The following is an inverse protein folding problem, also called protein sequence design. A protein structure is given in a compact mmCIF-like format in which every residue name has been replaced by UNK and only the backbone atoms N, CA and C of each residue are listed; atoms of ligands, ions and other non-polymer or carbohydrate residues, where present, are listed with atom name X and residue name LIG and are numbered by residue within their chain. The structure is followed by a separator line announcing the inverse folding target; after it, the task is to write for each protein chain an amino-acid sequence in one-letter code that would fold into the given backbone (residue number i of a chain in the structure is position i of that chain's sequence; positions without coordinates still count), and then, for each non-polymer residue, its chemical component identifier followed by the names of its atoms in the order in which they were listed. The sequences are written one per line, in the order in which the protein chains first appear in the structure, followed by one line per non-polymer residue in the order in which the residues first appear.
data_IF_407641863946
#
_entry.id   IF_407641863946
#
_cell.length_a   1.000
_cell.length_b   1.000
_cell.length_c   1.000
_cell.angle_alpha   90.00
_cell.angle_beta   90.00
_cell.angle_gamma   90.00
#
_symmetry.space_group_name_H-M   'P 1'
#
loop_
_entity.id
_entity.type
_entity.pdbx_description
1 polymer ?
#
# COMPACT_ATOMS: atom_id res chain seq x y z
N UNK A 1 16.18 -21.55 -14.15
CA UNK A 1 16.18 -19.77 -13.03
C UNK A 1 14.80 -20.41 -11.50
N UNK A 2 15.43 -20.22 -10.25
CA UNK A 2 14.88 -20.29 -8.98
C UNK A 2 13.31 -19.35 -9.24
N UNK A 3 11.74 -20.46 -8.89
CA UNK A 3 10.98 -19.36 -8.85
C UNK A 3 10.72 -18.06 -8.24
N UNK A 4 9.84 -17.32 -8.93
CA UNK A 4 10.01 -15.92 -8.28
C UNK A 4 9.51 -16.04 -6.93
N UNK A 5 9.75 -15.62 -5.92
CA UNK A 5 9.67 -15.35 -4.28
C UNK A 5 7.75 -14.93 -4.76
N UNK A 6 6.97 -15.56 -3.86
CA UNK A 6 5.88 -15.50 -3.77
C UNK A 6 5.80 -13.75 -2.63
N UNK A 7 5.15 -12.73 -2.77
CA UNK A 7 5.26 -11.22 -2.22
C UNK A 7 3.93 -11.46 -1.70
N UNK A 8 3.51 -12.44 -0.03
CA UNK A 8 2.36 -11.63 0.92
C UNK A 8 2.14 -10.10 1.64
N UNK A 9 1.01 -9.49 0.54
CA UNK A 9 0.61 -8.41 1.21
C UNK A 9 -0.39 -8.44 2.20
N UNK A 10 -0.62 -8.47 3.03
CA UNK A 10 -1.67 -7.57 4.12
C UNK A 10 -2.45 -6.12 3.85
N UNK A 11 -3.66 -6.36 3.65
CA UNK A 11 -4.51 -5.73 4.12
C UNK A 11 -4.90 -5.42 5.21
N UNK A 12 -4.98 -4.38 6.06
CA UNK A 12 -5.63 -4.15 7.36
C UNK A 12 -7.50 -4.00 7.22
N UNK A 13 -7.94 -4.34 7.67
CA UNK A 13 -9.50 -4.32 7.71
C UNK A 13 -10.15 -3.44 8.61
N UNK A 14 -10.12 -2.21 8.26
CA UNK A 14 -10.59 -1.26 9.00
C UNK A 14 -11.90 -0.03 8.12
N UNK A 15 -12.45 0.59 8.82
CA UNK A 15 -13.84 1.36 8.50
C UNK A 15 -12.60 2.27 7.45
N UNK A 16 -11.80 2.24 6.03
CA UNK A 16 -10.95 3.00 5.32
C UNK A 16 -11.87 3.68 4.39
N UNK A 17 -11.31 4.67 3.89
CA UNK A 17 -11.85 5.36 2.13
C UNK A 17 -11.26 4.17 1.48
N UNK A 18 -12.11 3.80 0.71
CA UNK A 18 -12.17 2.17 -0.55
C UNK A 18 -11.09 2.53 -1.27
N UNK A 19 -10.95 3.68 -2.07
CA UNK A 19 -9.65 3.83 -3.01
C UNK A 19 -8.16 4.16 -2.40
N UNK A 20 -7.87 4.53 -1.14
CA UNK A 20 -6.52 4.18 -0.30
C UNK A 20 -6.41 2.97 -0.77
N UNK A 21 -7.11 2.16 -0.40
CA UNK A 21 -6.56 0.24 -0.45
C UNK A 21 -6.62 -0.29 -1.92
N UNK A 22 -8.21 0.40 -3.04
CA UNK A 22 -8.30 -0.44 -3.77
C UNK A 22 -7.79 0.14 -4.82
N UNK A 23 -7.00 1.17 -4.91
CA UNK A 23 -6.24 1.77 -6.20
C UNK A 23 -4.76 1.42 -6.01
N UNK A 24 -4.29 1.78 -4.92
CA UNK A 24 -3.00 0.58 -4.40
C UNK A 24 -3.09 -0.79 -4.89
N UNK A 25 -3.57 -1.75 -5.01
CA UNK A 25 -4.11 -2.94 -4.84
C UNK A 25 -4.15 -3.55 -5.96
N UNK A 26 -5.01 -2.81 -6.98
CA UNK A 26 -5.13 -2.71 -8.28
C UNK A 26 -3.74 -2.72 -9.17
N UNK A 27 -2.66 -1.20 -8.90
CA UNK A 27 -1.73 -1.40 -9.34
C UNK A 27 -0.59 -2.29 -9.23
N UNK A 28 -0.59 -3.36 -7.89
CA UNK A 28 0.21 -4.38 -7.40
C UNK A 28 -0.22 -5.72 -7.94
N UNK A 29 -1.74 -5.91 -8.19
CA UNK A 29 -2.08 -7.03 -8.83
C UNK A 29 -2.04 -6.98 -10.59
N UNK A 30 -1.63 -6.22 -11.20
CA UNK A 30 -1.81 -5.83 -12.49
C UNK A 30 -0.13 -5.85 -13.05
N UNK A 31 0.61 -5.50 -11.55
CA UNK A 31 2.24 -5.96 -11.53
C UNK A 31 2.71 -7.52 -11.48
N UNK A 32 1.37 -8.41 -10.99
CA UNK A 32 1.68 -9.98 -10.57
C UNK A 32 2.41 -10.77 -11.33
N UNK A 33 2.77 -11.34 -11.45
CA UNK A 33 3.30 -12.47 -12.08
C UNK A 33 1.61 -13.17 -13.19
N UNK A 34 0.53 -13.46 -12.36
CA UNK A 34 -0.75 -14.05 -12.52
C UNK A 34 -1.07 -12.92 -13.44
N UNK A 35 -1.50 -12.03 -13.27
CA UNK A 35 -1.84 -11.24 -14.58
C UNK A 35 -1.28 -10.94 -15.23
N UNK A 36 -0.10 -10.23 -15.53
CA UNK A 36 1.65 -10.35 -16.65
C UNK A 36 1.30 -12.09 -17.41
N UNK A 37 0.98 -13.13 -16.65
CA UNK A 37 1.10 -14.27 -17.68
C UNK A 37 -0.22 -14.90 -18.63
N UNK A 38 -1.51 -14.45 -18.01
CA UNK A 38 -2.19 -14.26 -18.88
C UNK A 38 -2.58 -13.59 -19.82
N UNK A 39 -2.31 -11.83 -19.74
CA UNK A 39 -1.97 -11.23 -20.92
C UNK A 39 -0.75 -11.33 -21.85
N UNK A 40 0.29 -12.36 -21.23
CA UNK A 40 1.56 -13.08 -22.11
C UNK A 40 1.11 -13.96 -23.06
N UNK A 41 -0.11 -15.03 -22.47
CA UNK A 41 -0.86 -15.82 -23.17
C UNK A 41 -1.66 -15.90 -24.23
N UNK A 42 -2.38 -14.70 -24.31
CA UNK A 42 -2.56 -13.60 -25.45
C UNK A 42 -1.67 -13.06 -26.24
N UNK A 43 -0.90 -12.96 -26.07
CA UNK A 43 0.07 -12.29 -26.89
C UNK A 43 -0.07 -10.53 -26.75
N UNK A 44 -0.48 -10.24 -25.59
CA UNK A 44 -0.54 -8.82 -25.58
C UNK A 44 0.74 -8.01 -24.58
N UNK A 45 1.48 -9.12 -23.94
CA UNK A 45 2.45 -8.89 -23.16
C UNK A 45 4.11 -10.02 -23.73
N UNK A 46 5.26 -9.39 -24.01
CA UNK A 46 5.98 -10.17 -24.28
C UNK A 46 6.51 -11.22 -23.12
N UNK A 47 6.36 -12.35 -23.64
CA UNK A 47 6.89 -13.70 -23.13
C UNK A 47 8.06 -13.29 -22.00
N UNK A 48 9.28 -12.44 -22.41
CA UNK A 48 10.56 -12.23 -21.47
C UNK A 48 10.30 -11.16 -20.17
N UNK A 49 8.91 -10.47 -20.19
CA UNK A 49 8.38 -10.22 -18.84
C UNK A 49 8.07 -10.74 -17.87
N UNK A 50 7.42 -12.01 -18.46
CA UNK A 50 6.88 -12.73 -17.09
C UNK A 50 7.77 -13.17 -16.30
N UNK A 51 9.21 -13.43 -16.74
CA UNK A 51 10.42 -13.81 -15.57
C UNK A 51 10.74 -12.56 -15.20
N UNK A 52 10.32 -11.48 -15.34
CA UNK A 52 10.00 -10.53 -14.45
C UNK A 52 9.63 -10.31 -13.21
N UNK A 53 8.46 -10.94 -13.31
CA UNK A 53 7.37 -10.54 -12.33
C UNK A 53 7.28 -11.72 -11.32
N UNK A 54 6.90 -11.04 -10.10
CA UNK A 54 6.41 -12.43 -9.09
C UNK A 54 4.97 -12.51 -8.69
N UNK A 55 4.46 -13.48 -8.05
CA UNK A 55 3.28 -13.81 -7.44
C UNK A 55 3.26 -12.79 -6.34
N UNK A 56 1.84 -12.62 -6.31
CA UNK A 56 1.34 -11.49 -5.09
C UNK A 56 -0.06 -12.06 -4.39
N UNK A 57 0.17 -12.16 -3.35
CA UNK A 57 -1.11 -13.10 -2.74
C UNK A 57 -1.52 -11.57 -1.27
N UNK A 58 -2.36 -11.24 -1.63
CA UNK A 58 -3.29 -10.29 -0.97
C UNK A 58 -4.04 -11.10 0.32
N UNK A 59 -3.73 -10.66 1.60
CA UNK A 59 -4.60 -11.63 2.65
C UNK A 59 -5.49 -9.74 3.52
N UNK A 60 -6.72 -9.76 3.35
CA UNK A 60 -7.77 -8.81 3.91
C UNK A 60 -7.67 -9.29 5.72
N UNK A 61 -6.53 -8.94 6.22
CA UNK A 61 -6.32 -9.19 7.83
C UNK A 61 -7.41 -8.18 8.59
N UNK A 62 -8.47 -8.93 9.19
CA UNK A 62 -9.21 -8.78 10.05
C UNK A 62 -9.42 -8.73 11.64
N UNK A 63 -10.16 -8.71 12.38
CA UNK A 63 -10.25 -8.70 14.26
C UNK A 63 -10.92 -10.44 14.06
N UNK A 64 -12.06 -9.98 13.26
CA UNK A 64 -12.91 -10.92 13.24
C UNK A 64 -13.35 -11.20 11.39
N UNK A 65 -13.62 -12.30 10.47
CA UNK A 65 -14.28 -12.61 9.65
C UNK A 65 -15.58 -11.96 9.07
N UNK A 66 -16.10 -11.16 10.16
CA UNK A 66 -17.05 -10.15 9.72
C UNK A 66 -17.30 -9.25 8.59
N UNK A 67 -17.96 -8.88 8.04
CA UNK A 67 -17.60 -7.58 7.09
C UNK A 67 -17.68 -5.87 7.40
N UNK A 68 -16.47 -5.42 7.34
CA UNK A 68 -16.07 -4.27 7.32
C UNK A 68 -16.85 -3.16 6.87
N UNK A 69 -17.55 -2.18 7.14
CA UNK A 69 -18.12 -1.21 5.43
C UNK A 69 -16.81 -0.28 5.72
N UNK A 70 -16.72 0.40 4.50
CA UNK A 70 -15.92 1.00 3.85
C UNK A 70 -16.72 2.20 3.03
N UNK A 71 -15.77 3.50 2.82
CA UNK A 71 -16.88 4.72 2.10
C UNK A 71 -17.78 4.24 0.83
N UNK A 72 -18.36 4.51 0.72
CA UNK A 72 -19.21 4.37 -0.70
C UNK A 72 -20.79 3.30 -0.79
N UNK A 73 -20.87 2.57 0.42
CA UNK A 73 -21.50 1.97 0.90
C UNK A 73 -21.14 0.46 0.62
N UNK A 74 -19.49 0.54 0.03
CA UNK A 74 -18.62 -0.74 -0.08
C UNK A 74 -18.77 -1.60 1.71
N UNK A 75 -18.32 -2.83 1.09
CA UNK A 75 -17.97 -3.74 2.31
C UNK A 75 -16.87 -4.77 1.86
N UNK A 76 -15.84 -4.86 2.93
CA UNK A 76 -14.48 -6.02 2.78
C UNK A 76 -15.06 -6.79 3.41
N UNK A 77 -14.80 -8.21 3.26
CA UNK A 77 -15.10 -9.08 4.12
C UNK A 77 -13.38 -9.83 4.13
N UNK A 78 -12.91 -9.90 5.32
CA UNK A 78 -11.94 -10.07 5.70
C UNK A 78 -11.61 -11.45 5.31
N UNK A 79 -10.44 -12.25 4.56
CA UNK A 79 -9.56 -13.44 4.35
C UNK A 79 -9.23 -14.54 5.21
N UNK A 80 -8.55 -13.33 6.18
CA UNK A 80 -7.86 -14.18 7.27
C UNK A 80 -8.29 -12.76 9.09
N UNK A 81 -7.69 -13.52 10.32
CA UNK A 81 -7.97 -12.73 11.14
C UNK A 81 -6.33 -12.56 11.48
N UNK A 82 -5.83 -11.73 12.49
CA UNK A 82 -4.78 -11.36 12.92
C UNK A 82 -3.98 -12.55 13.42
N UNK A 83 -5.01 -13.41 13.95
CA UNK A 83 -4.25 -14.50 14.79
C UNK A 83 -3.76 -15.39 13.81
N UNK A 84 -4.71 -15.74 12.86
CA UNK A 84 -4.58 -16.78 11.65
C UNK A 84 -3.83 -16.23 10.61
N UNK A 85 -3.59 -14.93 10.06
CA UNK A 85 -2.47 -14.08 9.34
C UNK A 85 -1.11 -15.43 8.98
N UNK A 86 -1.12 -15.28 7.42
CA UNK A 86 0.59 -15.84 7.30
C UNK A 86 1.18 -15.02 7.52
N UNK A 87 2.31 -15.20 7.60
CA UNK A 87 3.92 -13.88 7.51
C UNK A 87 3.70 -13.23 6.08
N UNK A 88 3.41 -11.93 6.75
CA UNK A 88 3.51 -10.62 5.39
C UNK A 88 4.97 -9.77 5.27
N UNK A 89 5.06 -9.77 3.93
CA UNK A 89 6.09 -9.00 3.52
C UNK A 89 5.96 -8.09 3.30
N UNK A 90 4.86 -7.49 3.22
CA UNK A 90 4.27 -5.81 3.34
C UNK A 90 3.13 -5.85 4.32
N UNK A 91 2.47 -4.67 4.72
CA UNK A 91 1.24 -4.55 4.77
C UNK A 91 0.87 -3.58 4.60
N UNK A 92 -0.52 -2.93 4.04
CA UNK A 92 -1.38 -2.19 3.52
C UNK A 92 -2.18 -1.86 4.39
N UNK A 93 -1.94 -0.09 5.15
CA UNK A 93 -2.98 0.87 5.85
C UNK A 93 -3.80 1.86 5.14
N UNK A 94 -5.05 1.39 4.73
CA UNK A 94 -5.83 2.59 3.99
C UNK A 94 -6.45 3.66 5.25
N UNK A 95 -6.83 4.78 5.11
CA UNK A 95 -6.97 6.18 5.43
C UNK A 95 -8.79 5.63 6.06
N UNK A 96 -8.70 5.72 7.61
CA UNK A 96 -10.14 5.46 8.44
C UNK A 96 -10.51 7.49 8.65
N UNK A 97 -11.48 7.88 9.49
CA UNK A 97 -12.02 8.64 9.97
C UNK A 97 -10.72 9.37 10.94
N UNK A 98 -10.24 10.70 11.07
CA UNK A 98 -8.84 10.73 11.04
C UNK A 98 -8.77 10.79 12.40
N UNK A 99 -10.05 10.87 13.55
CA UNK A 99 -9.94 10.59 14.79
C UNK A 99 -9.91 9.00 15.18
N UNK A 100 -10.09 8.18 14.63
CA UNK A 100 -9.56 6.74 14.81
C UNK A 100 -8.64 6.00 14.87
N UNK A 101 -8.51 5.18 15.98
CA UNK A 101 -7.44 4.71 16.47
C UNK A 101 -7.68 2.96 15.97
N UNK A 102 -6.33 2.49 15.88
CA UNK A 102 -6.47 1.03 15.80
C UNK A 102 -7.05 0.79 17.32
N UNK A 103 -7.38 -0.53 17.23
CA UNK A 103 -7.82 -1.52 18.68
C UNK A 103 -6.52 -1.96 19.40
N UNK A 104 -6.62 -2.72 20.49
CA UNK A 104 -5.25 -3.23 20.83
C UNK A 104 -4.91 -4.69 20.26
N UNK A 105 -5.65 -5.32 19.43
CA UNK A 105 -5.64 -6.51 18.71
C UNK A 105 -4.34 -5.75 17.28
N UNK A 106 -5.32 -4.71 16.80
CA UNK A 106 -4.51 -4.41 15.53
C UNK A 106 -3.46 -3.44 15.62
N UNK A 107 -3.36 -3.26 16.88
CA UNK A 107 -1.87 -2.31 17.36
C UNK A 107 -0.83 -2.98 17.50
N UNK A 108 -0.90 -4.36 18.28
CA UNK A 108 0.23 -5.43 18.43
C UNK A 108 -0.10 -6.14 17.09
N UNK A 109 -0.59 -6.31 16.25
CA UNK A 109 -0.45 -6.96 15.24
C UNK A 109 0.27 -5.98 14.36
N UNK A 110 -0.02 -4.62 14.05
CA UNK A 110 1.36 -3.54 13.49
C UNK A 110 2.64 -3.86 13.70
N UNK A 111 2.76 -3.74 15.10
CA UNK A 111 3.70 -3.65 16.29
C UNK A 111 4.86 -4.75 15.59
N UNK A 112 3.99 -5.80 15.76
CA UNK A 112 4.98 -7.08 15.73
C UNK A 112 5.35 -7.21 14.12
N UNK A 113 4.24 -6.83 13.33
CA UNK A 113 5.05 -6.36 11.72
C UNK A 113 6.06 -5.86 11.54
N UNK A 114 6.09 -4.59 12.12
CA UNK A 114 7.06 -3.65 11.87
C UNK A 114 8.21 -4.32 12.70
N UNK A 115 8.27 -4.89 13.75
CA UNK A 115 9.40 -5.34 14.57
C UNK A 115 10.26 -6.43 13.93
N UNK A 116 9.31 -6.97 12.63
CA UNK A 116 9.76 -8.21 12.18
C UNK A 116 10.51 -7.76 10.49
N UNK A 117 10.54 -5.73 11.12
CA UNK A 117 11.83 -5.59 9.98
C UNK A 117 10.74 -5.49 8.25
N UNK A 118 9.23 -5.86 8.51
CA UNK A 118 8.72 -5.93 7.22
C UNK A 118 8.21 -4.62 6.82
N UNK A 119 7.64 -4.89 5.46
CA UNK A 119 7.23 -3.13 5.17
C UNK A 119 5.95 -2.99 5.23
N UNK A 120 5.83 -1.39 5.66
CA UNK A 120 4.44 -1.09 5.88
C UNK A 120 4.39 0.37 4.96
N UNK A 121 2.70 0.44 4.60
CA UNK A 121 2.17 1.49 3.59
C UNK A 121 1.39 1.95 4.19
N UNK A 122 1.16 3.19 4.22
CA UNK A 122 -0.02 3.73 4.70
C UNK A 122 -0.37 5.00 3.73
N UNK A 123 -1.61 5.21 3.81
CA UNK A 123 -2.02 6.36 2.73
C UNK A 123 -3.02 7.08 3.63
N UNK A 124 -2.91 8.29 3.02
CA UNK A 124 -4.18 9.32 3.36
C UNK A 124 -4.00 9.39 4.88
N UNK A 125 -5.19 8.92 5.93
CA UNK A 125 -5.01 9.40 7.34
C UNK A 125 -4.61 7.56 7.86
N UNK A 126 -4.13 7.04 7.34
CA UNK A 126 -3.34 5.84 7.31
C UNK A 126 -2.21 5.70 8.52
N UNK A 127 -1.57 6.81 8.40
CA UNK A 127 -0.03 7.42 8.90
C UNK A 127 -0.64 7.49 10.58
N UNK A 128 -2.01 7.85 10.63
CA UNK A 128 -2.60 8.58 11.81
C UNK A 128 -3.25 7.36 12.33
N UNK A 129 -3.96 7.28 11.84
CA UNK A 129 -4.51 5.46 12.46
C UNK A 129 -3.71 4.59 13.13
N UNK A 130 -2.53 4.60 12.86
CA UNK A 130 -1.86 3.44 13.33
C UNK A 130 -0.81 4.42 14.43
N UNK A 131 -0.63 6.59 14.86
CA UNK A 131 0.06 6.72 15.63
C UNK A 131 -0.02 6.23 16.91
N UNK A 132 -1.58 5.73 17.59
CA UNK A 132 -0.93 5.24 18.31
C UNK A 132 -0.41 4.09 19.09
N UNK A 133 0.14 3.23 17.89
CA UNK A 133 0.97 2.38 18.03
C UNK A 133 2.57 2.56 18.18
N UNK A 134 2.89 3.59 18.40
CA UNK A 134 3.94 4.23 18.64
C UNK A 134 5.41 3.89 17.56
N UNK A 135 4.87 3.36 16.27
CA UNK A 135 5.97 2.65 15.57
C UNK A 135 6.21 4.02 14.44
N UNK A 136 5.58 4.68 14.32
CA UNK A 136 5.86 6.21 13.44
C UNK A 136 6.74 7.01 14.41
N UNK A 137 6.71 6.80 15.78
CA UNK A 137 7.48 7.78 16.91
C UNK A 137 9.76 7.87 16.60
N UNK A 138 9.59 9.47 16.35
CA UNK A 138 10.80 9.78 15.63
C UNK A 138 11.01 9.35 14.44
N UNK A 139 10.38 8.87 13.60
CA UNK A 139 10.28 8.42 11.79
C UNK A 139 9.55 10.02 11.43
N UNK A 140 10.10 10.05 9.95
CA UNK A 140 10.27 11.26 9.10
C UNK A 140 8.91 10.82 8.67
N UNK A 141 7.39 10.65 8.01
CA UNK A 141 6.19 10.44 7.99
C UNK A 141 5.45 11.37 7.15
N UNK A 142 4.87 11.57 5.75
CA UNK A 142 3.65 12.47 6.18
C UNK A 142 2.18 11.92 6.12
N UNK A 143 0.92 12.35 5.80
CA UNK A 143 -0.48 11.78 6.26
C UNK A 143 -0.79 12.71 5.22
N UNK A 144 -2.23 12.26 4.57
CA UNK A 144 -3.10 13.13 4.51
C UNK A 144 -2.40 15.07 4.03
N UNK A 145 -2.56 15.48 3.55
CA UNK A 145 -1.94 17.04 3.66
C UNK A 145 -2.63 18.15 4.47
N UNK A 146 -4.03 17.63 4.32
CA UNK A 146 -5.22 18.63 4.94
C UNK A 146 -4.92 18.41 6.59
N UNK A 147 -5.05 17.16 6.56
CA UNK A 147 -5.02 16.90 7.92
C UNK A 147 -3.50 16.87 8.56
N UNK A 148 -1.93 17.51 7.97
CA UNK A 148 -0.80 17.14 8.66
C UNK A 148 -0.85 17.65 9.52
N UNK A 149 -1.73 19.04 9.96
CA UNK A 149 -1.59 19.63 11.57
C UNK A 149 -2.09 19.56 12.47
N UNK A 150 -2.98 18.40 12.16
CA UNK A 150 -3.99 17.68 13.69
C UNK A 150 -2.79 16.46 13.59
N UNK A 151 -2.33 16.16 12.06
CA UNK A 151 -1.22 14.97 12.55
C UNK A 151 -0.24 15.17 13.81
N UNK A 152 -0.04 16.10 13.46
CA UNK A 152 1.67 16.57 14.52
C UNK A 152 1.28 17.25 16.18
N UNK A 153 -0.50 17.59 15.75
CA UNK A 153 -1.18 17.84 17.11
C UNK A 153 -1.42 16.20 17.72
N UNK A 154 -1.42 15.34 17.10
CA UNK A 154 -2.29 14.37 17.64
C UNK A 154 -0.95 13.09 18.38
N UNK A 155 0.15 13.39 17.25
CA UNK A 155 1.46 12.23 17.50
C UNK A 155 2.22 13.10 17.17
N UNK A 156 2.87 14.16 18.41
CA UNK A 156 4.24 15.23 17.93
C UNK A 156 5.66 14.46 17.95
N UNK A 157 5.37 13.13 18.35
CA UNK A 157 7.06 12.41 18.33
C UNK A 157 6.97 12.05 16.68
N UNK A 158 6.25 12.20 15.96
CA UNK A 158 6.07 11.98 14.65
C UNK A 158 6.73 13.41 13.80
N UNK A 159 8.08 12.62 13.12
CA UNK A 159 8.80 13.92 12.26
C UNK A 159 7.58 14.83 10.83
N UNK A 160 6.55 14.77 10.93
CA UNK A 160 5.29 15.20 10.09
C UNK A 160 5.90 16.45 8.94
N UNK A 161 5.78 15.60 7.64
CA UNK A 161 6.39 16.54 6.44
C UNK A 161 5.21 16.36 5.69
N UNK A 162 5.00 17.76 4.55
CA UNK A 162 4.43 17.73 3.13
C UNK A 162 5.44 18.06 2.04
N UNK A 163 6.25 18.22 2.02
CA UNK A 163 6.86 18.76 1.34
C UNK A 163 7.24 17.88 0.24
N UNK A 164 6.82 16.49 0.17
CA UNK A 164 6.60 15.31 -0.76
C UNK A 164 5.75 14.76 -0.75
N UNK A 165 4.97 14.02 -1.84
CA UNK A 165 3.71 13.30 -1.70
C UNK A 165 3.85 11.99 -1.07
N UNK A 166 4.85 11.49 -0.85
CA UNK A 166 5.47 10.61 0.57
C UNK A 166 6.61 10.26 0.82
N UNK A 167 6.87 10.15 1.60
CA UNK A 167 7.70 9.52 2.79
C UNK A 167 8.36 8.39 2.87
N UNK A 168 9.62 8.01 2.59
CA UNK A 168 10.14 6.55 2.97
C UNK A 168 11.25 6.85 3.71
N UNK A 169 11.05 6.27 5.29
CA UNK A 169 11.66 6.04 5.97
C UNK A 169 12.48 4.95 6.45
N UNK A 170 13.23 4.10 6.05
CA UNK A 170 13.67 2.64 6.04
C UNK A 170 12.80 1.76 5.58
N UNK A 171 11.95 0.56 5.88
CA UNK A 171 10.74 -0.13 5.46
C UNK A 171 9.37 0.83 5.49
N UNK A 172 9.13 1.97 6.44
CA UNK A 172 8.20 2.17 6.35
C UNK A 172 7.70 3.77 5.56
N UNK A 173 6.90 3.36 4.68
CA UNK A 173 6.52 4.33 3.45
C UNK A 173 4.70 4.96 3.82
N UNK A 174 5.08 5.98 3.99
CA UNK A 174 3.37 6.75 4.27
C UNK A 174 3.23 7.91 2.89
N UNK A 175 2.08 7.63 2.72
CA UNK A 175 1.54 8.76 1.71
C UNK A 175 0.69 9.83 2.05
N UNK A 176 0.74 11.38 1.37
CA UNK A 176 -0.48 11.82 1.48
C UNK A 176 -1.89 11.49 1.18
N UNK A 177 -2.47 12.22 0.33
CA UNK A 177 -3.83 11.86 -0.31
C UNK A 177 -4.03 10.11 -1.02
N UNK A 178 -5.00 9.76 -1.21
CA UNK A 178 -5.57 8.30 -1.62
C UNK A 178 -4.24 8.20 -3.10
N UNK A 179 -4.80 9.30 -3.98
CA UNK A 179 -4.17 9.05 -5.03
C UNK A 179 -2.46 9.22 -5.20
N UNK A 180 -1.98 10.00 -3.96
CA UNK A 180 -0.40 9.91 -4.02
C UNK A 180 -0.13 8.44 -3.35
N UNK A 181 -1.08 7.46 -2.46
CA UNK A 181 -0.75 6.49 -2.55
C UNK A 181 -0.65 5.48 -3.47
N UNK A 182 -1.50 5.56 -4.42
CA UNK A 182 -1.71 4.81 -6.18
C UNK A 182 -0.14 4.95 -6.52
N UNK A 183 0.00 6.44 -6.85
CA UNK A 183 1.68 6.78 -7.39
C UNK A 183 2.87 6.48 -6.22
N UNK A 184 3.00 6.11 -4.98
CA UNK A 184 3.69 5.56 -4.20
C UNK A 184 4.14 4.02 -4.24
N UNK A 185 2.88 3.47 -4.48
CA UNK A 185 3.24 2.13 -5.19
C UNK A 185 3.34 1.79 -6.41
N UNK A 186 3.21 2.62 -7.24
CA UNK A 186 3.70 2.34 -8.18
C UNK A 186 4.79 2.46 -8.45
N UNK A 187 5.63 3.80 -8.10
CA UNK A 187 6.92 3.73 -7.23
C UNK A 187 7.57 2.85 -7.04
N UNK A 188 7.09 1.73 -5.83
CA UNK A 188 7.70 0.99 -5.50
C UNK A 188 7.60 -0.19 -6.44
N UNK A 189 6.59 -0.39 -7.49
CA UNK A 189 6.41 -1.20 -8.41
C UNK A 189 7.72 -1.22 -9.40
N UNK A 190 8.08 -0.27 -10.09
CA UNK A 190 9.11 0.60 -10.90
C UNK A 190 10.65 -0.09 -9.61
N UNK A 191 10.79 0.49 -8.54
CA UNK A 191 11.99 -0.08 -7.87
C UNK A 191 11.99 -1.78 -8.09
N UNK A 192 10.94 -2.15 -7.44
CA UNK A 192 11.16 -3.95 -7.52
C UNK A 192 11.02 -4.63 -8.88
N UNK A 193 10.28 -4.77 -9.42
CA UNK A 193 9.76 -5.66 -10.81
C UNK A 193 9.87 -4.58 -12.01
N UNK A 194 10.88 -3.22 -12.13
CA UNK A 194 11.53 -2.68 -13.09
C UNK A 194 10.53 -1.85 -14.13
N UNK A 195 10.83 -1.44 -14.94
CA UNK A 195 10.06 -0.15 -16.09
C UNK A 195 9.26 -1.00 -16.69
N UNK A 196 9.47 -2.10 -17.18
CA UNK A 196 9.21 -3.18 -18.15
C UNK A 196 7.53 -3.44 -17.49
N UNK A 197 7.66 -4.25 -16.22
CA UNK A 197 6.52 -4.84 -15.45
C UNK A 197 5.61 -3.46 -14.92
N UNK A 198 6.57 -2.70 -14.50
CA UNK A 198 5.11 -1.32 -14.02
C UNK A 198 4.43 -0.88 -15.09
N UNK A 199 5.68 -0.60 -16.70
CA UNK A 199 4.70 -0.51 -17.80
C UNK A 199 3.37 -1.08 -18.10
N UNK A 200 3.61 -2.28 -18.21
CA UNK A 200 1.94 -3.19 -18.22
C UNK A 200 1.23 -2.97 -17.32
N UNK A 201 1.70 -2.71 -15.87
CA UNK A 201 0.64 -2.80 -15.08
C UNK A 201 -0.08 -0.93 -15.32
N UNK A 202 0.16 0.02 -15.71
CA UNK A 202 -0.31 0.95 -15.59
C UNK A 202 -0.75 1.39 -17.01
N UNK A 203 -0.60 0.14 -18.08
CA UNK A 203 -1.03 0.38 -19.21
C UNK A 203 -2.93 -0.28 -18.98
N UNK A 204 -2.46 -1.47 -18.62
CA UNK A 204 -3.72 -2.04 -17.99
C UNK A 204 -4.41 -1.30 -17.57
N UNK A 205 -4.26 -0.57 -16.38
CA UNK A 205 -5.36 0.66 -15.92
C UNK A 205 -5.32 1.89 -16.50
N UNK A 206 -5.10 2.09 -17.65
CA UNK A 206 -4.72 3.58 -18.15
C UNK A 206 -4.65 4.67 -17.00
N UNK A 207 -3.04 4.18 -15.92
CA UNK A 207 -3.03 4.80 -15.15
C UNK A 207 -1.34 5.88 -14.95
N UNK A 208 -1.78 7.09 -14.95
CA UNK A 208 -0.34 7.79 -15.43
C UNK A 208 0.06 7.78 -13.99
N UNK A 209 1.23 7.45 -13.66
CA UNK A 209 2.04 8.11 -12.18
C UNK A 209 2.60 8.83 -12.46
N UNK A 210 2.39 9.39 -11.07
CA UNK A 210 3.41 10.60 -10.54
C UNK A 210 4.22 10.43 -9.64
N UNK A 211 5.47 11.68 -9.84
CA UNK A 211 6.94 11.42 -8.92
C UNK A 211 6.07 11.65 -7.50
N UNK A 212 7.38 12.02 -6.88
CA UNK A 212 7.51 12.46 -5.56
C UNK A 212 7.20 13.89 -5.41
N UNK A 213 7.12 14.74 -6.43
CA UNK A 213 6.76 15.72 -6.18
C UNK A 213 5.32 16.40 -6.73
N UNK A 214 4.47 14.85 -7.06
CA UNK A 214 3.31 15.08 -7.85
C UNK A 214 3.16 15.69 -9.06
N UNK A 215 4.56 15.16 -9.84
CA UNK A 215 4.14 15.77 -11.63
C UNK A 215 4.22 14.52 -11.95
N UNK A 216 3.40 14.67 -13.19
CA UNK A 216 3.88 13.42 -13.92
C UNK A 216 4.95 12.91 -14.52
N UNK A 217 5.43 11.59 -14.21
CA UNK A 217 6.00 10.84 -15.17
C UNK A 217 5.95 11.38 -16.49
N UNK A 218 6.49 11.77 -17.40
CA UNK A 218 6.16 11.72 -18.61
C UNK A 218 6.31 10.32 -19.37
N UNK A 219 5.41 10.14 -20.08
CA UNK A 219 4.60 8.67 -20.65
C UNK A 219 6.06 8.57 -21.43
N UNK A 220 6.74 7.68 -21.44
CA UNK A 220 7.58 6.81 -22.11
C UNK A 220 7.26 6.63 -23.65
N UNK A 221 7.45 7.61 -24.26
CA UNK A 221 7.41 8.05 -25.77
C UNK A 221 8.03 6.47 -25.69
N UNK A 222 6.82 5.43 -26.81
CA UNK A 222 7.55 3.99 -27.36
C UNK A 222 8.12 4.46 -28.61
#
# INVERSE_FOLDING_TARGET
MAPAKNINFGILCIEYQAIDVAGPMDILFNASHQVISQYAQIGVVPQGIVEKASPITFHHVGETLDPVPLTGNMKIVPSTTCDTCPELDYLLIGGPRPTDQLSPTFTKFVQEHVAAGRGLFTTCTGAMAIGNTGVLDGKNATVNHELLELGKTMYPKVHWTKAKQWVVDGNIWTSGGACAGMDMIAHWVEQTFGKEVAGVAYRMLDFEARDVDGKRTLRAEN
#
